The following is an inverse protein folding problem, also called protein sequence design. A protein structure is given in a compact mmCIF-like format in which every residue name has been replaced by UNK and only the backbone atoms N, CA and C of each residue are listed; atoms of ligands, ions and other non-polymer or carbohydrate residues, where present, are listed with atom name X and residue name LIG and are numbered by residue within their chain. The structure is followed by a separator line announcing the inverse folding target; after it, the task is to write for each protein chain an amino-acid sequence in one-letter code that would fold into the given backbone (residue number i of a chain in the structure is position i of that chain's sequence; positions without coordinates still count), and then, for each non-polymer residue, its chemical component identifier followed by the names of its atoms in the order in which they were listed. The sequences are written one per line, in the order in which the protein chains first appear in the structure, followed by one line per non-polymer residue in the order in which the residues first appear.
data_IF_082135256568
#
_entry.id   IF_082135256568
#
_cell.length_a   1.000
_cell.length_b   1.000
_cell.length_c   1.000
_cell.angle_alpha   90.00
_cell.angle_beta   90.00
_cell.angle_gamma   90.00
#
_symmetry.space_group_name_H-M   'P 1'
#
loop_
_entity.id
_entity.type
_entity.pdbx_description
1 polymer ?
#
# COMPACT_ATOMS: atom_id res chain seq x y z
N UNK A 1 -13.08 42.63 -7.72
CA UNK A 1 -12.34 42.34 -6.86
C UNK A 1 -12.48 40.49 -7.06
N UNK A 2 -10.96 40.03 -7.21
CA UNK A 2 -11.25 38.76 -7.77
C UNK A 2 -10.47 37.41 -6.74
N UNK A 3 -11.69 37.04 -6.30
CA UNK A 3 -11.50 35.84 -5.11
C UNK A 3 -11.42 34.32 -6.02
N UNK A 4 -11.61 34.38 -7.33
CA UNK A 4 -11.67 32.76 -8.03
C UNK A 4 -9.96 32.32 -8.32
N UNK A 5 -9.07 32.83 -8.36
CA UNK A 5 -7.66 32.17 -8.57
C UNK A 5 -6.87 31.50 -7.98
N UNK A 6 -7.51 31.87 -6.66
CA UNK A 6 -6.29 30.80 -5.88
C UNK A 6 -6.66 29.13 -5.71
N UNK A 7 -7.96 29.02 -6.04
CA UNK A 7 -8.49 27.46 -5.14
C UNK A 7 -8.09 26.38 -6.39
N UNK A 8 -7.70 26.94 -7.66
CA UNK A 8 -7.37 26.55 -8.66
C UNK A 8 -5.55 25.83 -8.89
N UNK A 9 -5.03 26.06 -8.30
CA UNK A 9 -3.46 25.85 -8.31
C UNK A 9 -3.19 25.05 -6.99
N UNK A 10 -3.45 23.96 -6.59
CA UNK A 10 -3.41 23.11 -5.73
C UNK A 10 -3.96 21.68 -6.35
N UNK A 11 -4.53 21.74 -7.27
CA UNK A 11 -5.26 20.62 -7.77
C UNK A 11 -4.31 20.07 -8.95
N UNK A 12 -3.18 20.19 -9.57
CA UNK A 12 -2.68 20.29 -10.78
C UNK A 12 -1.12 19.83 -9.91
N UNK A 13 -0.61 18.56 -9.10
CA UNK A 13 0.67 18.61 -8.47
C UNK A 13 0.56 16.90 -8.13
N UNK A 14 -0.18 16.19 -9.17
CA UNK A 14 0.20 14.65 -9.16
C UNK A 14 0.02 14.19 -10.92
N UNK A 15 0.50 14.52 -11.53
CA UNK A 15 0.58 14.01 -13.15
C UNK A 15 1.42 14.41 -14.07
N UNK A 16 1.97 13.90 -15.00
CA UNK A 16 2.98 13.85 -15.87
C UNK A 16 4.00 14.62 -15.53
N UNK A 17 5.21 13.55 -16.22
CA UNK A 17 6.53 13.97 -16.59
C UNK A 17 7.30 12.41 -17.47
N UNK A 18 7.56 12.83 -18.87
CA UNK A 18 8.09 12.14 -19.78
C UNK A 18 9.40 12.63 -19.70
N UNK A 19 10.64 11.53 -19.84
CA UNK A 19 11.11 11.84 -21.13
C UNK A 19 12.47 10.30 -20.89
N UNK A 20 12.57 9.31 -22.11
CA UNK A 20 13.66 8.57 -22.98
C UNK A 20 14.68 8.44 -22.26
N UNK A 21 14.85 6.90 -22.15
CA UNK A 21 15.78 6.14 -22.30
C UNK A 21 15.25 4.68 -21.94
N UNK A 22 15.83 4.16 -23.46
CA UNK A 22 15.94 2.98 -23.33
C UNK A 22 17.10 1.55 -22.31
N UNK A 23 16.85 0.71 -21.19
CA UNK A 23 17.09 -0.37 -20.99
C UNK A 23 16.75 -2.08 -21.15
N UNK A 24 17.25 -2.64 -22.60
CA UNK A 24 16.73 -4.06 -22.29
C UNK A 24 16.91 -5.18 -21.40
N UNK A 25 16.06 -6.09 -21.16
CA UNK A 25 16.64 -7.35 -20.49
C UNK A 25 16.24 -8.36 -19.62
N UNK A 26 15.91 -9.77 -20.34
CA UNK A 26 15.26 -10.72 -19.33
C UNK A 26 13.89 -10.69 -18.92
N UNK A 27 13.02 -11.38 -20.00
CA UNK A 27 12.53 -12.41 -19.86
C UNK A 27 11.59 -12.45 -21.17
N UNK A 28 11.73 -13.51 -22.15
CA UNK A 28 10.71 -13.07 -23.42
C UNK A 28 9.85 -13.92 -24.22
N UNK A 29 8.76 -14.71 -22.67
CA UNK A 29 7.71 -15.12 -22.90
C UNK A 29 6.66 -14.47 -21.35
N UNK A 30 6.13 -12.96 -22.14
CA UNK A 30 5.09 -12.83 -21.05
C UNK A 30 3.65 -13.01 -21.72
N UNK A 31 3.50 -13.54 -22.76
CA UNK A 31 2.41 -13.10 -23.01
C UNK A 31 0.79 -13.54 -22.73
N UNK A 32 0.84 -14.46 -21.77
CA UNK A 32 0.11 -14.57 -20.37
C UNK A 32 -0.33 -13.37 -19.76
N UNK A 33 0.84 -13.50 -18.82
CA UNK A 33 1.20 -11.72 -18.04
C UNK A 33 0.86 -10.55 -18.67
N UNK A 34 1.17 -10.47 -19.80
CA UNK A 34 1.30 -9.18 -20.41
C UNK A 34 -0.21 -9.04 -20.92
N UNK A 35 -1.11 -9.88 -21.82
CA UNK A 35 -2.49 -10.02 -22.20
C UNK A 35 -3.35 -9.76 -20.23
N UNK A 36 -3.05 -10.44 -19.09
CA UNK A 36 -3.89 -10.11 -17.70
C UNK A 36 -3.48 -8.48 -17.58
N UNK A 37 -2.21 -8.12 -18.25
CA UNK A 37 -1.90 -6.69 -17.53
C UNK A 37 -2.86 -5.82 -18.86
N UNK A 38 -2.97 -5.95 -20.07
CA UNK A 38 -3.58 -5.65 -21.19
C UNK A 38 -5.25 -5.51 -20.41
N UNK A 39 -5.55 -6.39 -20.01
CA UNK A 39 -6.58 -6.41 -19.94
C UNK A 39 -7.18 -5.89 -18.49
N UNK A 40 -6.30 -5.97 -17.51
CA UNK A 40 -6.25 -4.89 -16.42
C UNK A 40 -6.14 -3.19 -16.35
N UNK A 41 -5.51 -2.99 -17.64
CA UNK A 41 -5.28 -1.42 -18.12
C UNK A 41 -6.57 -1.21 -18.75
N UNK A 42 -6.85 -2.01 -19.49
CA UNK A 42 -8.17 -1.77 -20.04
C UNK A 42 -9.47 -1.65 -19.07
N UNK A 43 -9.06 -2.72 -17.93
CA UNK A 43 -10.41 -2.08 -16.82
C UNK A 43 -10.47 -0.68 -15.97
N UNK A 44 -8.79 -0.51 -15.85
CA UNK A 44 -8.23 0.85 -15.33
C UNK A 44 -9.09 1.73 -15.94
N UNK A 45 -8.93 1.66 -17.06
CA UNK A 45 -9.33 3.15 -17.95
C UNK A 45 -10.77 3.38 -17.81
N UNK A 46 -11.44 2.27 -17.97
CA UNK A 46 -13.04 2.28 -18.08
C UNK A 46 -13.39 2.38 -16.33
N UNK A 47 -12.92 2.23 -15.39
CA UNK A 47 -13.15 2.36 -13.95
C UNK A 47 -12.33 1.91 -13.15
N UNK A 48 -11.31 3.13 -13.25
CA UNK A 48 -10.27 3.65 -12.06
C UNK A 48 -10.60 3.47 -10.59
N UNK A 49 -11.92 3.65 -10.30
CA UNK A 49 -12.42 3.71 -8.74
C UNK A 49 -12.66 2.46 -8.43
N UNK A 50 -13.29 1.26 -9.52
CA UNK A 50 -13.20 0.17 -8.96
C UNK A 50 -12.25 -1.22 -9.67
N UNK A 51 -11.03 -0.57 -9.59
CA UNK A 51 -10.32 -1.35 -10.78
C UNK A 51 -9.82 -2.61 -9.27
N UNK A 52 -10.24 -4.01 -9.88
CA UNK A 52 -10.40 -5.39 -9.26
C UNK A 52 -8.77 -5.54 -8.74
N UNK A 53 -8.96 -5.78 -7.76
CA UNK A 53 -7.34 -6.38 -7.15
C UNK A 53 -7.44 -8.03 -6.97
N UNK A 54 -7.40 -8.86 -7.80
CA UNK A 54 -7.48 -10.31 -7.88
C UNK A 54 -6.32 -10.73 -8.57
N UNK A 55 -5.76 -12.14 -8.05
CA UNK A 55 -6.64 -12.58 -6.81
C UNK A 55 -6.07 -11.75 -5.21
N UNK A 56 -7.00 -12.15 -4.54
CA UNK A 56 -6.35 -11.83 -3.05
C UNK A 56 -6.37 -13.28 -1.92
N UNK A 57 -5.14 -13.14 -1.15
CA UNK A 57 -4.93 -14.13 0.04
C UNK A 57 -5.82 -13.40 1.52
N UNK A 58 -6.75 -14.11 1.97
CA UNK A 58 -7.34 -13.99 3.23
C UNK A 58 -6.23 -14.10 4.10
N UNK A 59 -6.04 -13.07 5.00
CA UNK A 59 -4.86 -13.34 6.19
C UNK A 59 -5.97 -13.17 7.47
N UNK A 60 -5.37 -14.23 8.34
CA UNK A 60 -6.15 -14.74 9.31
C UNK A 60 -6.35 -13.29 10.47
N UNK A 61 -7.42 -12.68 11.05
CA UNK A 61 -7.71 -12.38 11.56
C UNK A 61 -8.02 -13.14 13.14
N UNK A 62 -8.80 -12.70 13.83
CA UNK A 62 -9.13 -12.51 15.70
C UNK A 62 -10.63 -13.93 15.51
N UNK A 63 -10.76 -14.83 15.33
CA UNK A 63 -12.24 -15.66 15.43
C UNK A 63 -13.01 -14.77 16.02
N UNK A 64 -13.34 -14.33 17.36
CA UNK A 64 -14.02 -13.19 18.13
C UNK A 64 -13.82 -11.91 18.09
N UNK A 65 -14.80 -10.65 17.59
CA UNK A 65 -14.34 -9.90 16.91
C UNK A 65 -15.45 -8.65 17.98
N UNK A 66 -14.69 -7.93 18.61
CA UNK A 66 -15.60 -7.23 19.59
C UNK A 66 -15.49 -5.53 18.79
N UNK A 67 -16.79 -5.01 18.00
CA UNK A 67 -16.85 -3.84 17.64
C UNK A 67 -16.80 -2.60 18.59
N UNK A 68 -15.82 -2.01 17.81
CA UNK A 68 -15.65 -0.65 18.78
C UNK A 68 -17.09 -0.02 19.15
N UNK A 69 -17.74 0.75 20.64
CA UNK A 69 -18.91 0.97 20.77
C UNK A 69 -19.60 2.25 20.38
N UNK A 70 -20.71 2.40 19.67
CA UNK A 70 -21.35 3.39 19.14
C UNK A 70 -22.54 4.18 19.89
N UNK A 71 -22.06 5.46 20.02
CA UNK A 71 -22.53 6.19 21.02
C UNK A 71 -23.68 6.71 20.55
N UNK A 72 -24.51 6.68 21.60
CA UNK A 72 -26.19 7.01 21.19
C UNK A 72 -25.80 8.59 20.97
N UNK A 73 -26.75 9.18 20.97
CA UNK A 73 -27.15 10.83 20.42
C UNK A 73 -26.72 11.43 21.57
N UNK A 74 -27.37 11.24 22.62
CA UNK A 74 -27.27 11.81 24.30
C UNK A 74 -25.71 11.59 24.59
N UNK A 75 -25.01 10.53 23.95
CA UNK A 75 -23.18 10.42 24.73
C UNK A 75 -22.56 11.09 23.69
N UNK A 76 -23.06 12.03 22.31
CA UNK A 76 -22.16 12.12 21.56
C UNK A 76 -21.49 13.30 22.46
N UNK A 77 -20.50 13.36 22.04
CA UNK A 77 -19.04 14.55 22.13
C UNK A 77 -18.73 15.59 20.87
N UNK A 78 -19.51 15.20 19.82
CA UNK A 78 -19.48 16.50 18.50
C UNK A 78 -20.83 16.44 18.59
N UNK A 79 -21.28 17.97 18.07
CA UNK A 79 -22.55 18.17 17.83
C UNK A 79 -23.29 17.57 16.71
N UNK A 80 -24.51 17.23 16.55
CA UNK A 80 -25.23 16.67 15.89
C UNK A 80 -24.98 17.47 14.18
N UNK A 81 -24.70 18.80 13.94
CA UNK A 81 -25.05 19.25 12.97
C UNK A 81 -23.42 19.24 12.01
N UNK A 82 -22.34 19.37 13.06
CA UNK A 82 -20.96 18.86 12.47
C UNK A 82 -20.96 17.38 12.06
N UNK A 83 -21.68 16.40 12.61
CA UNK A 83 -21.75 15.06 12.32
C UNK A 83 -22.53 14.96 10.90
N UNK A 84 -23.57 15.52 10.60
CA UNK A 84 -24.38 15.98 9.39
C UNK A 84 -23.71 16.53 8.50
N UNK A 85 -23.12 17.61 8.68
CA UNK A 85 -22.38 18.53 7.57
C UNK A 85 -21.22 17.24 7.03
N UNK A 86 -20.16 17.12 8.26
CA UNK A 86 -18.90 16.17 7.67
C UNK A 86 -19.39 14.68 6.65
N UNK A 87 -20.40 14.05 7.03
CA UNK A 87 -21.33 12.90 6.17
C UNK A 87 -21.61 13.24 5.05
N UNK A 88 -22.43 14.62 5.10
CA UNK A 88 -22.87 15.03 3.93
C UNK A 88 -21.48 15.27 2.65
N UNK A 89 -20.91 16.15 2.89
CA UNK A 89 -19.33 16.29 2.77
C UNK A 89 -18.65 15.08 2.12
N UNK A 90 -18.78 13.81 2.94
CA UNK A 90 -17.67 12.79 2.57
C UNK A 90 -19.21 11.79 1.58
N UNK A 91 -20.28 11.56 1.48
CA UNK A 91 -21.29 11.80 0.33
C UNK A 91 -21.16 12.29 -1.04
N UNK A 92 -21.12 13.41 -0.73
CA UNK A 92 -20.64 14.77 -2.12
C UNK A 92 -19.67 14.25 -3.09
N UNK A 93 -18.33 13.77 -1.75
CA UNK A 93 -17.19 13.56 -2.52
C UNK A 93 -16.92 11.98 -3.39
N UNK A 94 -18.42 11.28 -2.88
CA UNK A 94 -17.83 9.81 -3.51
C UNK A 94 -17.12 9.21 -2.68
N UNK A 95 -17.93 9.29 -1.28
CA UNK A 95 -16.97 8.36 -0.27
C UNK A 95 -17.98 6.80 -0.07
N UNK A 96 -16.92 5.66 0.02
CA UNK A 96 -17.92 4.93 0.39
C UNK A 96 -17.85 3.84 1.42
N UNK A 97 -17.30 4.64 2.74
CA UNK A 97 -17.78 5.08 3.88
C UNK A 97 -17.33 6.03 4.91
N UNK A 98 -17.72 6.63 5.69
CA UNK A 98 -17.59 7.52 6.88
C UNK A 98 -17.49 7.10 7.93
N UNK A 99 -16.50 7.17 8.65
CA UNK A 99 -16.00 6.90 10.12
C UNK A 99 -16.10 8.03 11.43
N UNK A 100 -16.54 8.52 12.29
CA UNK A 100 -15.98 9.84 12.79
C UNK A 100 -15.91 8.49 14.28
N UNK A 101 -14.22 8.71 14.90
CA UNK A 101 -13.87 7.94 16.40
C UNK A 101 -13.38 8.82 17.39
N UNK A 102 -13.85 8.79 18.47
CA UNK A 102 -13.14 9.97 20.02
C UNK A 102 -13.49 8.98 20.71
N UNK A 103 -12.30 9.40 21.31
CA UNK A 103 -11.67 8.38 23.17
C UNK A 103 -12.71 7.12 23.18
N UNK A 104 -11.80 6.30 21.84
CA UNK A 104 -11.96 4.95 21.86
C UNK A 104 -13.93 4.62 21.25
N UNK A 105 -15.09 5.29 21.04
CA UNK A 105 -16.10 5.41 20.66
C UNK A 105 -16.43 6.01 19.24
N UNK A 106 -17.45 5.09 18.79
CA UNK A 106 -18.16 5.72 17.13
C UNK A 106 -19.35 7.06 17.76
N UNK A 107 -18.82 8.08 16.93
CA UNK A 107 -19.37 9.09 17.50
C UNK A 107 -20.60 9.24 16.04
N UNK A 108 -20.43 8.85 14.85
CA UNK A 108 -21.28 8.79 13.71
C UNK A 108 -20.42 7.61 12.72
N UNK A 109 -21.12 6.29 12.24
CA UNK A 109 -20.55 6.04 10.91
C UNK A 109 -21.61 5.96 9.87
N UNK A 110 -21.43 5.98 8.78
CA UNK A 110 -22.04 5.66 7.64
C UNK A 110 -21.44 4.95 6.04
N UNK A 111 -22.50 4.24 5.63
CA UNK A 111 -21.96 3.36 4.56
C UNK A 111 -22.35 3.77 3.40
N UNK A 112 -22.20 3.84 2.34
CA UNK A 112 -22.67 3.99 0.63
C UNK A 112 -23.73 2.96 0.21
N UNK A 113 -24.03 2.74 -0.67
CA UNK A 113 -25.25 2.52 -0.97
C UNK A 113 -24.03 0.75 -1.69
N UNK A 114 -25.26 -0.40 -0.77
CA UNK A 114 -24.30 -1.57 -0.93
C UNK A 114 -23.18 -2.64 -0.08
N UNK A 115 -22.79 -1.91 0.76
CA UNK A 115 -21.37 -1.18 1.70
C UNK A 115 -22.31 -1.54 3.32
N UNK A 116 -21.61 -2.05 4.39
CA UNK A 116 -21.76 -2.17 5.41
C UNK A 116 -19.87 -2.46 6.22
N UNK A 117 -20.44 -2.23 7.62
CA UNK A 117 -19.25 -2.41 8.19
C UNK A 117 -17.91 -3.59 8.59
N UNK A 118 -18.94 -4.49 7.25
CA UNK A 118 -17.71 -5.55 7.17
C UNK A 118 -17.41 -5.89 5.71
N UNK A 119 -18.69 -5.08 4.82
CA UNK A 119 -17.88 -4.96 3.61
C UNK A 119 -16.59 -4.71 3.24
N UNK A 120 -15.43 -5.42 2.92
CA UNK A 120 -13.85 -4.77 2.36
C UNK A 120 -13.93 -3.84 2.13
N UNK A 121 -13.02 -3.02 2.25
CA UNK A 121 -12.80 -1.54 1.18
C UNK A 121 -11.48 -2.09 0.64
N UNK A 122 -10.46 -1.42 -1.01
CA UNK A 122 -9.64 -1.38 -1.27
C UNK A 122 -9.07 -0.14 -0.27
N UNK A 123 -7.86 -0.29 0.41
CA UNK A 123 -6.98 0.60 1.06
C UNK A 123 -5.98 1.45 -0.01
N UNK A 124 -5.72 1.09 -0.95
CA UNK A 124 -4.80 1.63 -1.99
C UNK A 124 -3.01 1.94 -1.50
N UNK A 125 -3.06 2.76 -1.03
CA UNK A 125 -1.85 2.99 -0.60
C UNK A 125 -1.72 3.86 1.26
N UNK A 126 -2.72 3.74 1.51
CA UNK A 126 -3.42 3.50 3.46
C UNK A 126 -2.71 2.06 3.91
N UNK A 127 -2.04 1.06 2.70
CA UNK A 127 -1.16 -0.36 3.29
C UNK A 127 -0.24 0.49 3.77
N UNK A 128 0.37 1.28 3.16
CA UNK A 128 1.86 1.64 3.63
C UNK A 128 2.06 1.77 5.13
N UNK A 129 1.46 2.49 6.00
CA UNK A 129 1.23 2.57 7.29
C UNK A 129 1.62 1.04 7.92
N UNK A 130 0.99 0.46 7.53
CA UNK A 130 0.74 -1.03 7.97
C UNK A 130 2.02 -1.66 8.15
N UNK A 131 2.77 -1.45 6.81
CA UNK A 131 4.59 -1.69 6.74
C UNK A 131 5.17 -1.19 7.52
N UNK A 132 5.06 0.16 8.15
CA UNK A 132 6.02 0.92 9.32
C UNK A 132 5.29 0.65 10.82
N UNK A 133 3.81 -0.75 10.59
CA UNK A 133 3.64 -0.99 12.13
C UNK A 133 4.32 -2.14 11.67
N UNK A 134 4.32 -3.23 10.71
CA UNK A 134 5.24 -4.55 10.92
C UNK A 134 6.57 -4.44 11.14
N UNK A 135 7.15 -3.03 10.52
CA UNK A 135 8.58 -2.87 11.20
C UNK A 135 8.70 -2.97 12.61
N UNK A 136 8.19 -1.75 12.75
CA UNK A 136 8.16 -1.52 14.24
C UNK A 136 8.15 -2.87 15.38
N UNK A 137 7.17 -3.82 14.63
CA UNK A 137 6.39 -4.86 15.51
C UNK A 137 7.62 -6.17 15.47
N UNK A 138 8.66 -5.91 14.50
CA UNK A 138 9.83 -7.08 14.08
C UNK A 138 10.51 -6.39 14.86
N UNK A 139 10.57 -4.65 15.05
CA UNK A 139 12.28 -4.27 16.22
C UNK A 139 11.76 -4.35 17.91
N UNK A 140 10.38 -4.37 18.00
CA UNK A 140 9.71 -4.64 19.09
C UNK A 140 9.89 -6.24 19.47
N UNK A 141 10.38 -7.17 19.02
CA UNK A 141 10.31 -8.84 19.15
C UNK A 141 11.87 -8.89 19.16
N UNK A 142 13.02 -7.99 18.60
CA UNK A 142 14.37 -8.22 18.41
C UNK A 142 14.92 -9.15 17.26
N UNK A 143 13.82 -8.80 15.67
CA UNK A 143 14.11 -9.19 14.58
C UNK A 143 14.65 -8.18 13.81
N UNK A 144 14.39 -6.84 14.28
CA UNK A 144 15.00 -6.00 13.16
C UNK A 144 15.60 -4.62 14.58
N UNK A 145 17.21 -4.53 14.63
CA UNK A 145 17.78 -3.86 15.52
C UNK A 145 17.98 -2.57 15.19
N UNK A 146 17.75 -2.27 14.25
CA UNK A 146 17.72 -0.64 13.99
C UNK A 146 17.46 -0.52 12.70
N UNK A 147 16.34 1.04 12.18
CA UNK A 147 16.08 1.37 10.83
C UNK A 147 17.20 2.05 10.17
N UNK A 148 18.21 2.17 10.67
CA UNK A 148 20.03 2.21 9.84
C UNK A 148 20.07 1.13 9.48
N UNK A 149 19.66 -0.16 9.75
CA UNK A 149 20.30 -1.57 9.30
C UNK A 149 19.99 -1.05 7.73
N UNK A 150 21.32 -1.96 6.96
CA UNK A 150 20.88 -1.93 5.08
C UNK A 150 20.04 -3.07 5.32
N UNK A 151 19.27 -2.89 4.23
CA UNK A 151 18.16 -3.73 3.75
C UNK A 151 18.87 -5.17 2.99
N UNK A 152 20.37 -5.06 2.39
CA UNK A 152 21.20 -6.05 2.27
C UNK A 152 21.68 -7.37 3.39
N UNK A 153 21.25 -6.73 4.93
CA UNK A 153 21.35 -7.85 6.34
C UNK A 153 20.11 -8.98 5.93
N UNK A 154 19.13 -7.90 5.30
CA UNK A 154 17.47 -9.04 5.02
C UNK A 154 17.28 -9.59 3.81
N UNK A 155 17.99 -9.23 2.43
CA UNK A 155 17.78 -9.71 1.37
C UNK A 155 19.13 -9.89 0.89
N UNK A 156 19.82 -11.21 1.03
CA UNK A 156 20.87 -11.30 0.63
C UNK A 156 21.19 -10.86 -1.40
N UNK A 157 20.61 -10.78 -2.04
CA UNK A 157 20.64 -10.22 -3.20
C UNK A 157 20.72 -8.69 -3.67
N UNK A 158 20.80 -7.77 -2.54
CA UNK A 158 21.01 -6.76 -2.74
C UNK A 158 22.31 -6.29 -2.29
N UNK A 159 22.88 -7.59 -1.83
CA UNK A 159 24.58 -6.73 -1.37
C UNK A 159 25.46 -7.22 -2.81
N UNK A 160 26.27 -6.28 -2.45
CA UNK A 160 27.55 -6.01 -4.07
C UNK A 160 26.26 -4.84 -5.19
N UNK A 161 25.32 -4.51 -4.63
CA UNK A 161 24.24 -3.62 -5.48
C UNK A 161 25.05 -2.43 -4.57
N UNK A 162 23.70 -1.41 -6.02
CA UNK A 162 23.97 0.13 -5.12
C UNK A 162 22.65 -0.04 -4.15
N UNK A 163 21.86 -1.06 -4.47
CA UNK A 163 20.80 -1.13 -3.18
C UNK A 163 21.03 -1.50 -1.72
N UNK A 164 22.24 -2.02 -1.98
CA UNK A 164 23.02 -2.20 -0.46
C UNK A 164 23.05 -0.91 0.58
N UNK A 165 23.03 0.08 -0.33
CA UNK A 165 22.97 1.64 0.63
C UNK A 165 21.67 1.64 1.07
N UNK A 166 20.49 1.53 0.91
CA UNK A 166 19.68 1.34 1.04
C UNK A 166 19.09 0.86 2.85
N UNK A 167 18.93 1.69 3.45
CA UNK A 167 18.25 1.51 4.92
C UNK A 167 16.90 1.19 4.86
N UNK A 168 16.49 0.35 6.10
CA UNK A 168 15.00 -0.07 6.73
C UNK A 168 14.57 1.60 6.84
N UNK A 169 14.84 2.66 7.31
CA UNK A 169 14.69 4.18 7.18
C UNK A 169 14.40 4.70 6.23
N UNK A 170 15.32 4.63 5.25
CA UNK A 170 14.98 5.21 3.75
C UNK A 170 13.34 4.34 2.52
N UNK A 171 13.54 3.01 3.14
CA UNK A 171 12.49 2.72 2.30
C UNK A 171 10.89 3.25 3.13
N UNK A 172 11.14 3.01 4.81
CA UNK A 172 10.11 3.80 4.86
C UNK A 172 9.94 5.08 4.84
N UNK A 173 10.59 6.17 4.33
CA UNK A 173 10.47 7.51 4.76
C UNK A 173 10.62 8.04 3.27
N UNK A 174 10.10 6.84 2.29
CA UNK A 174 10.47 7.23 0.75
C UNK A 174 11.98 7.98 0.46
N UNK A 175 12.82 7.79 0.94
CA UNK A 175 14.06 8.09 0.26
C UNK A 175 15.27 7.15 -0.14
N UNK A 176 14.31 6.08 -0.91
CA UNK A 176 15.50 5.10 -0.95
C UNK A 176 16.27 4.99 -2.35
N UNK A 177 16.04 6.13 -2.95
CA UNK A 177 17.19 6.71 -4.33
C UNK A 177 16.33 5.91 -5.79
N UNK A 178 15.56 5.20 -5.15
CA UNK A 178 14.68 4.15 -6.50
C UNK A 178 13.87 5.43 -7.50
N UNK A 179 13.93 4.88 -8.73
CA UNK A 179 13.11 5.96 -9.60
C UNK A 179 11.46 6.32 -9.07
N UNK A 180 11.00 7.37 -8.93
CA UNK A 180 9.88 7.38 -8.55
C UNK A 180 8.74 7.02 -9.20
N UNK A 181 7.48 6.47 -8.70
CA UNK A 181 6.23 6.42 -9.45
C UNK A 181 5.80 7.28 -10.52
N UNK A 182 5.33 6.95 -10.95
CA UNK A 182 4.39 7.39 -12.49
C UNK A 182 3.81 6.22 -12.87
N UNK A 183 2.50 7.38 -13.35
CA UNK A 183 1.77 6.12 -14.19
C UNK A 183 2.36 6.11 -15.58
N UNK A 184 2.43 4.75 -15.94
CA UNK A 184 2.86 4.32 -17.03
C UNK A 184 2.08 3.51 -17.86
N UNK A 185 1.36 3.15 -19.11
CA UNK A 185 0.42 2.06 -20.01
C UNK A 185 1.50 1.48 -20.28
N UNK A 186 3.02 1.64 -20.60
CA UNK A 186 3.82 0.81 -20.81
C UNK A 186 4.17 -0.46 -20.09
N UNK A 187 4.02 -1.55 -21.21
CA UNK A 187 4.42 -2.97 -19.73
C UNK A 187 5.92 -2.99 -19.79
N UNK A 188 6.71 -1.84 -20.54
CA UNK A 188 8.42 -1.94 -20.46
C UNK A 188 8.58 -1.20 -19.08
N UNK A 189 7.36 -0.03 -18.60
CA UNK A 189 8.27 0.27 -17.52
C UNK A 189 8.48 -0.33 -16.89
N UNK A 190 9.25 0.16 -15.40
CA UNK A 190 10.67 -0.85 -14.71
C UNK A 190 9.69 -1.17 -13.44
N UNK A 191 8.49 -0.62 -13.15
CA UNK A 191 7.66 -1.20 -12.18
C UNK A 191 6.43 -2.27 -12.81
N UNK A 192 5.98 -1.76 -13.82
CA UNK A 192 5.50 -3.03 -14.90
C UNK A 192 5.79 -4.18 -15.35
N UNK A 193 7.01 -3.35 -15.68
CA UNK A 193 7.87 -5.47 -15.69
C UNK A 193 8.03 -6.07 -14.72
N UNK A 194 8.68 -5.39 -13.32
CA UNK A 194 7.93 -6.22 -12.19
C UNK A 194 6.75 -7.00 -11.44
N UNK A 195 5.91 -5.97 -11.99
CA UNK A 195 4.31 -6.53 -11.82
C UNK A 195 4.24 -7.81 -12.73
N UNK A 196 5.03 -7.72 -13.53
CA UNK A 196 4.29 -9.10 -14.85
C UNK A 196 5.92 -10.07 -14.32
N UNK A 197 6.68 -9.95 -13.82
CA UNK A 197 7.44 -11.06 -13.08
C UNK A 197 6.84 -11.69 -11.79
N UNK A 198 7.31 -12.71 -12.26
CA UNK A 198 6.60 -13.81 -11.02
C UNK A 198 8.14 -13.74 -9.57
N UNK A 199 8.81 -13.48 -9.87
CA UNK A 199 9.58 -13.26 -8.43
C UNK A 199 9.52 -11.49 -8.08
N UNK A 200 8.52 -10.81 -8.66
CA UNK A 200 8.39 -9.64 -8.35
C UNK A 200 9.65 -8.82 -7.92
N UNK A 201 9.47 -9.06 -5.92
CA UNK A 201 10.48 -8.69 -5.36
C UNK A 201 11.90 -8.64 -5.61
N UNK A 202 12.47 -10.08 -6.34
CA UNK A 202 13.62 -10.28 -7.02
C UNK A 202 13.96 -8.81 -7.77
N UNK A 203 12.82 -8.61 -9.01
CA UNK A 203 12.63 -7.80 -10.17
C UNK A 203 12.77 -7.05 -9.67
N UNK A 204 12.30 -6.28 -8.72
CA UNK A 204 12.77 -4.69 -8.47
C UNK A 204 14.24 -4.42 -7.51
N UNK A 205 14.81 -5.79 -7.25
CA UNK A 205 15.88 -5.69 -6.48
C UNK A 205 17.09 -5.66 -7.80
N UNK A 206 16.46 -6.46 -8.57
CA UNK A 206 18.10 -6.50 -9.49
C UNK A 206 17.83 -5.43 -10.52
N UNK A 207 16.65 -4.83 -10.92
CA UNK A 207 16.96 -4.37 -12.41
C UNK A 207 16.04 -2.87 -11.79
N UNK A 208 14.90 -2.68 -10.74
CA UNK A 208 14.66 -1.36 -10.34
C UNK A 208 15.80 0.07 -10.58
N UNK A 209 15.32 1.26 -11.47
CA UNK A 209 16.55 2.06 -11.43
C UNK A 209 16.78 2.78 -9.98
N UNK A 210 18.32 3.37 -9.83
CA UNK A 210 18.48 3.83 -8.62
C UNK A 210 19.07 5.52 -9.59
N UNK A 211 18.41 6.27 -9.90
CA UNK A 211 18.70 7.33 -10.40
C UNK A 211 19.33 8.31 -9.11
N UNK A 212 18.98 8.01 -7.94
CA UNK A 212 19.53 9.18 -6.88
C UNK A 212 20.10 7.60 -6.04
N UNK A 213 21.28 8.93 -5.20
CA UNK A 213 21.69 8.17 -3.58
C UNK A 213 20.73 8.04 -2.68
N UNK A 214 20.84 6.58 -1.87
CA UNK A 214 19.48 6.78 -1.07
C UNK A 214 19.50 7.76 0.32
N UNK A 215 18.85 8.28 1.21
CA UNK A 215 18.98 9.24 1.96
C UNK A 215 18.78 10.74 0.80
N UNK A 216 19.07 11.48 -0.01
CA UNK A 216 19.77 12.32 -0.29
C UNK A 216 18.11 12.80 -0.69
N UNK A 217 17.13 12.18 -0.89
CA UNK A 217 15.76 13.20 -1.33
C UNK A 217 14.72 12.08 -1.34
N UNK A 218 13.64 12.86 -1.02
CA UNK A 218 11.94 12.18 -1.15
C UNK A 218 11.47 12.15 -2.62
N UNK A 219 11.33 10.60 -2.42
CA UNK A 219 10.65 10.21 -3.69
C UNK A 219 9.63 9.25 -3.62
N UNK A 220 8.30 9.32 -3.61
CA UNK A 220 7.03 9.21 -3.11
C UNK A 220 7.08 7.40 -4.51
N UNK A 221 7.72 6.14 -3.95
CA UNK A 221 7.56 5.12 -4.82
C UNK A 221 6.78 3.96 -4.21
N UNK A 222 6.12 2.59 -5.07
CA UNK A 222 5.56 1.75 -4.52
C UNK A 222 6.79 0.79 -4.39
N UNK A 223 7.48 0.39 -5.41
CA UNK A 223 9.07 -0.12 -5.35
C UNK A 223 9.35 -0.41 -4.18
N UNK A 224 10.20 0.79 -3.26
CA UNK A 224 11.04 0.48 -2.18
C UNK A 224 9.50 -0.02 -1.18
N UNK A 225 8.35 0.60 -0.78
CA UNK A 225 7.78 0.21 -0.10
C UNK A 225 7.12 -1.63 -0.31
N UNK A 226 7.66 -2.08 -1.58
CA UNK A 226 6.86 -3.81 -1.45
C UNK A 226 8.26 -4.17 -0.71
N UNK A 227 9.18 -4.02 -1.17
CA UNK A 227 10.51 -4.68 -0.39
C UNK A 227 10.77 -4.57 1.05
N UNK A 228 9.55 -4.06 1.63
CA UNK A 228 9.24 -3.87 3.36
C UNK A 228 9.20 -5.16 3.78
N UNK A 229 8.07 -6.05 2.33
CA UNK A 229 7.57 -7.46 3.07
C UNK A 229 8.92 -8.20 2.91
N UNK A 230 9.93 -8.20 1.73
CA UNK A 230 11.04 -8.69 1.83
C UNK A 230 11.94 -8.62 3.23
N UNK A 231 12.13 -7.64 3.78
CA UNK A 231 13.06 -6.90 4.89
C UNK A 231 12.41 -7.93 6.11
N UNK A 232 10.96 -7.83 6.41
CA UNK A 232 10.11 -9.06 7.03
C UNK A 232 10.52 -10.08 6.90
N UNK A 233 10.55 -10.66 6.15
CA UNK A 233 10.48 -12.24 5.53
C UNK A 233 11.69 -12.39 5.87
N UNK A 234 12.95 -11.56 5.47
CA UNK A 234 14.58 -12.01 5.89
C UNK A 234 14.77 -11.91 7.44
N UNK A 235 13.90 -11.11 8.36
CA UNK A 235 14.52 -10.50 9.38
C UNK A 235 13.95 -11.52 10.07
N UNK A 236 12.42 -11.99 10.04
CA UNK A 236 11.85 -13.04 10.66
C UNK A 236 11.76 -14.72 10.60
N UNK A 237 12.13 -14.78 9.03
CA UNK A 237 11.87 -16.48 8.23
C UNK A 237 10.67 -16.43 8.06
N UNK A 238 9.87 -15.32 8.48
CA UNK A 238 7.90 -16.01 8.55
C UNK A 238 7.50 -15.29 7.01
N UNK A 239 6.44 -15.80 6.59
CA UNK A 239 6.29 -15.27 5.33
C UNK A 239 5.44 -13.69 5.24
N UNK A 240 5.04 -12.98 4.48
CA UNK A 240 4.97 -11.43 5.17
C UNK A 240 3.37 -11.71 5.54
N UNK A 241 2.74 -12.45 4.69
CA UNK A 241 1.27 -12.25 5.29
C UNK A 241 0.78 -13.23 6.70
N UNK A 242 1.87 -14.14 6.70
CA UNK A 242 1.62 -15.06 8.07
C UNK A 242 2.27 -13.87 9.77
N UNK A 243 3.01 -13.45 9.33
CA UNK A 243 3.87 -12.21 9.96
C UNK A 243 3.07 -10.87 10.50
N UNK A 244 2.47 -10.64 9.41
CA UNK A 244 1.02 -9.79 9.61
C UNK A 244 0.07 -10.30 10.19
N UNK A 245 -0.50 -11.42 9.44
CA UNK A 245 -2.04 -12.08 10.73
C UNK A 245 -1.71 -12.51 12.17
N UNK A 246 -0.22 -13.28 12.67
CA UNK A 246 0.03 -13.36 13.98
C UNK A 246 0.64 -12.23 14.78
N UNK A 247 1.68 -11.53 14.70
CA UNK A 247 2.12 -10.04 14.68
C UNK A 247 1.61 -8.83 14.90
N UNK A 248 0.62 -8.72 14.08
CA UNK A 248 -0.06 -7.35 13.53
C UNK A 248 -1.65 -7.32 13.99
N UNK A 249 -2.01 -8.11 13.23
CA UNK A 249 -3.52 -8.14 12.98
C UNK A 249 -4.15 -8.43 14.15
N UNK A 250 -4.08 -9.97 14.16
CA UNK A 250 -4.67 -10.90 15.60
C UNK A 250 -4.25 -9.89 16.67
N UNK A 251 -3.21 -9.46 17.47
CA UNK A 251 -3.06 -8.55 18.58
C UNK A 251 -3.99 -7.20 18.47
N UNK A 252 -4.64 -6.69 17.67
CA UNK A 252 -5.26 -5.38 17.13
C UNK A 252 -6.53 -5.93 17.02
N UNK A 253 -6.73 -7.38 17.13
CA UNK A 253 -8.16 -7.51 17.01
C UNK A 253 -9.00 -6.97 15.70
N UNK A 254 -8.25 -7.19 15.22
CA UNK A 254 -8.76 -7.53 13.74
C UNK A 254 -9.02 -8.71 12.46
N UNK A 255 -10.26 -8.40 12.52
CA UNK A 255 -11.10 -9.91 11.82
C UNK A 255 -10.76 -10.42 10.29
N UNK A 256 -10.63 -9.54 9.43
CA UNK A 256 -10.67 -9.61 8.20
C UNK A 256 -9.97 -8.98 7.11
N UNK A 257 -8.84 -9.21 7.31
CA UNK A 257 -7.99 -8.63 6.17
C UNK A 257 -7.01 -9.70 4.59
N UNK A 258 -7.40 -8.92 3.70
CA UNK A 258 -6.91 -9.10 2.61
C UNK A 258 -5.83 -8.74 1.98
N UNK A 259 -4.78 -9.59 1.53
CA UNK A 259 -3.70 -9.36 0.58
C UNK A 259 -3.76 -9.08 -1.03
N UNK A 260 -3.25 -8.63 -1.00
CA UNK A 260 -2.98 -8.47 -3.43
C UNK A 260 -2.37 -9.50 -3.65
N UNK A 261 -2.24 -10.62 -3.96
CA UNK A 261 -1.90 -11.45 -5.11
C UNK A 261 -1.74 -11.35 -6.24
N UNK A 262 -0.84 -11.75 -7.01
CA UNK A 262 -0.79 -11.90 -8.75
C UNK A 262 -1.51 -13.46 -8.81
N UNK A 263 -1.53 -13.71 -9.97
CA UNK A 263 -2.51 -14.62 -9.95
C UNK A 263 -1.97 -16.40 -10.30
N UNK A 264 -2.00 -16.84 -9.22
CA UNK A 264 -1.22 -18.63 -9.29
C UNK A 264 -0.34 -18.19 -8.41
N UNK A 265 0.38 -17.85 -7.73
CA UNK A 265 1.88 -17.72 -7.08
C UNK A 265 1.79 -17.19 -5.12
N UNK A 266 2.60 -17.95 -4.65
CA UNK A 266 2.82 -18.25 -2.87
C UNK A 266 3.25 -16.83 -2.85
N UNK A 267 3.77 -16.14 -3.15
CA UNK A 267 4.32 -15.13 -2.26
C UNK A 267 3.43 -13.72 -2.07
N UNK A 268 2.74 -13.06 -1.57
CA UNK A 268 2.07 -11.86 -1.44
C UNK A 268 2.99 -10.85 -1.84
N UNK A 269 2.26 -9.94 -2.98
CA UNK A 269 2.91 -8.63 -2.88
C UNK A 269 3.03 -7.24 -2.18
N UNK A 270 3.90 -6.31 -1.97
CA UNK A 270 3.47 -5.20 -0.89
C UNK A 270 2.29 -4.88 -1.26
N UNK A 271 2.02 -3.81 -0.11
CA UNK A 271 1.24 -2.50 -0.09
C UNK A 271 -0.19 -3.09 -0.69
N UNK A 272 -1.19 -4.02 -0.61
CA UNK A 272 -2.48 -3.95 -1.34
C UNK A 272 -2.96 -4.59 0.51
N UNK A 273 -3.01 -4.20 1.31
CA UNK A 273 -4.14 -4.34 2.34
C UNK A 273 -5.74 -3.99 1.95
N UNK A 274 -6.67 -4.88 2.38
CA UNK A 274 -8.08 -4.46 2.35
C UNK A 274 -8.50 -4.64 4.00
N UNK A 275 -8.82 -3.32 4.46
CA UNK A 275 -9.34 -3.41 5.60
C UNK A 275 -10.08 -3.92 6.15
N UNK A 276 -9.84 -4.22 7.41
CA UNK A 276 -10.71 -4.87 8.51
C UNK A 276 -12.05 -4.52 8.91
N UNK A 277 -13.32 -5.35 8.92
CA UNK A 277 -14.25 -4.84 9.46
C UNK A 277 -13.99 -5.52 11.36
#
# INVERSE_FOLDING_TARGET
MNVGRSALLILQSALVACLMTTVASAQTDWSDAQKVYEDRLATFFKDPGNFPYAPMEPLAGVDRWTPLPLVTPAQRSISEKALVESRSYAEAMNSTAFIVWRNGRIESEWYGKGVDARTPLVSRSLSKPLTAIAIGRAMAIGKIRSLDQSIAEFIPSARGTAKAKITVRYLLDMRSGMLDQGFSADPAHPYNLALLDTEFGKKIIDSYPMPYEPGTRYSYANAPSDLVAMVIEGATGMRYGDFLSSEVLKPLGARRTYLGRQAERPRPFGLLHVFAG
#
